data_IF_113481566428
#
_entry.id   IF_113481566428
#
_cell.length_a   1.000
_cell.length_b   1.000
_cell.length_c   1.000
_cell.angle_alpha   90.00
_cell.angle_beta   90.00
_cell.angle_gamma   90.00
#
_symmetry.space_group_name_H-M   'P 1'
#
loop_
_entity.id
_entity.type
_entity.pdbx_description
1 polymer ?
#
# COMPACT_ATOMS: atom_id res chain seq x y z
N UNK A 1 0.19 24.40 20.70
CA UNK A 1 -0.12 22.90 20.91
C UNK A 1 1.40 21.90 20.49
N UNK A 2 2.05 21.14 21.11
CA UNK A 2 3.26 20.49 20.19
C UNK A 2 2.61 19.42 19.48
N UNK A 3 3.71 19.62 17.95
CA UNK A 3 3.26 18.65 17.17
C UNK A 3 3.00 17.27 16.98
N UNK A 4 2.20 16.77 16.80
CA UNK A 4 1.86 15.14 16.78
C UNK A 4 3.65 14.71 16.26
N UNK A 5 3.86 13.77 17.68
CA UNK A 5 4.78 13.05 17.25
C UNK A 5 5.41 12.35 15.95
N UNK A 6 6.07 13.05 15.02
CA UNK A 6 5.96 12.02 13.49
C UNK A 6 7.53 11.52 14.04
N UNK A 7 7.24 9.87 13.70
CA UNK A 7 8.25 8.75 13.95
C UNK A 7 8.50 8.16 12.55
N UNK A 8 9.83 8.54 12.57
CA UNK A 8 10.12 7.95 10.64
C UNK A 8 11.12 6.31 11.54
N UNK A 9 10.65 5.71 10.06
CA UNK A 9 11.37 4.02 10.15
C UNK A 9 10.35 3.99 11.55
N UNK A 10 9.45 3.37 11.94
CA UNK A 10 8.76 3.19 13.51
C UNK A 10 9.18 0.93 12.89
N UNK A 11 9.64 0.81 14.04
CA UNK A 11 9.83 -0.81 14.09
C UNK A 11 8.15 -1.30 14.06
N UNK A 12 8.55 -2.29 13.18
CA UNK A 12 6.81 -2.85 13.22
C UNK A 12 6.41 -3.77 14.34
N UNK A 13 5.44 -3.79 14.71
CA UNK A 13 5.60 -4.80 15.60
C UNK A 13 5.30 -6.07 15.74
N UNK A 14 4.70 -6.65 14.16
CA UNK A 14 4.39 -7.83 13.71
C UNK A 14 5.59 -8.26 13.18
N UNK A 15 6.45 -8.01 12.50
CA UNK A 15 7.32 -8.26 11.08
C UNK A 15 9.09 -7.66 12.14
N UNK A 16 9.58 -9.24 12.45
CA UNK A 16 10.84 -8.71 12.89
C UNK A 16 12.24 -8.13 12.04
N UNK A 17 12.30 -6.96 12.60
CA UNK A 17 13.30 -5.99 11.41
C UNK A 17 12.54 -5.16 10.43
N UNK A 18 11.74 -5.34 10.32
CA UNK A 18 10.86 -4.47 9.37
C UNK A 18 10.28 -3.41 10.46
N UNK A 19 10.34 -2.03 9.23
CA UNK A 19 9.72 -0.26 10.03
C UNK A 19 9.26 -0.35 8.77
N UNK A 20 8.14 0.42 9.84
CA UNK A 20 6.99 1.80 8.88
C UNK A 20 7.42 3.30 8.26
N UNK A 21 7.60 3.67 7.06
CA UNK A 21 8.27 4.48 6.94
C UNK A 21 8.12 5.97 7.60
N UNK A 22 7.02 5.96 7.82
CA UNK A 22 6.66 7.11 8.84
C UNK A 22 4.93 6.52 9.52
N UNK A 23 4.97 6.88 11.45
CA UNK A 23 4.53 6.52 12.09
C UNK A 23 3.77 8.28 12.82
N UNK A 24 2.31 8.42 12.86
CA UNK A 24 2.20 9.22 13.72
C UNK A 24 1.26 8.51 14.81
N UNK A 25 1.47 8.43 16.20
CA UNK A 25 0.09 7.60 17.05
C UNK A 25 -0.72 8.35 17.09
N UNK A 26 -1.78 7.51 17.35
CA UNK A 26 -3.04 8.01 17.71
C UNK A 26 -3.52 9.07 18.96
N UNK A 27 -3.58 9.85 18.55
CA UNK A 27 -4.03 10.97 20.59
C UNK A 27 -5.21 11.75 20.74
N UNK A 28 -5.35 11.76 22.01
CA UNK A 28 -6.45 12.91 22.00
C UNK A 28 -7.80 12.56 21.18
N UNK A 29 -8.43 11.06 20.93
CA UNK A 29 -9.50 10.92 20.95
C UNK A 29 -9.14 10.84 19.12
N UNK A 30 -8.30 11.57 18.36
CA UNK A 30 -7.75 11.47 16.76
C UNK A 30 -6.87 10.24 16.97
N UNK A 31 -7.62 10.19 15.53
CA UNK A 31 -6.86 8.31 14.72
C UNK A 31 -4.93 8.54 14.44
N UNK A 32 -3.89 7.73 14.46
CA UNK A 32 -3.05 7.36 14.06
C UNK A 32 -3.14 7.62 12.45
N UNK A 33 -2.05 7.31 11.97
CA UNK A 33 -1.71 7.56 10.87
C UNK A 33 -0.22 6.58 10.50
N UNK A 34 -0.52 5.71 9.71
CA UNK A 34 0.85 4.74 9.27
C UNK A 34 0.80 4.97 7.81
N UNK A 35 2.49 5.38 7.23
CA UNK A 35 2.07 5.64 6.18
C UNK A 35 3.72 4.83 5.53
N UNK A 36 3.51 3.84 4.46
CA UNK A 36 4.90 3.41 3.35
C UNK A 36 4.91 4.05 1.86
N UNK A 37 5.82 4.27 1.99
CA UNK A 37 6.31 4.76 0.94
C UNK A 37 6.88 3.94 -0.36
N UNK A 38 6.47 4.20 -1.95
CA UNK A 38 7.42 3.41 -2.74
C UNK A 38 7.73 4.34 -3.92
N UNK A 39 8.86 4.44 -4.19
CA UNK A 39 9.22 5.26 -5.64
C UNK A 39 10.19 4.19 -6.64
N UNK A 40 9.58 3.98 -7.40
CA UNK A 40 9.78 2.90 -8.45
C UNK A 40 10.23 3.60 -9.90
N UNK A 41 11.70 3.79 -10.25
CA UNK A 41 12.42 4.45 -11.44
C UNK A 41 13.39 3.15 -11.49
N UNK A 42 13.56 3.74 -12.89
CA UNK A 42 14.95 3.18 -13.62
C UNK A 42 16.22 3.40 -13.46
N UNK A 43 17.05 3.06 -12.75
CA UNK A 43 18.73 3.70 -12.82
C UNK A 43 19.51 3.45 -14.25
N UNK A 44 19.89 4.42 -14.70
CA UNK A 44 20.15 4.37 -16.11
C UNK A 44 21.23 3.77 -16.34
N UNK A 45 22.50 3.58 -14.97
CA UNK A 45 23.57 3.13 -15.18
C UNK A 45 24.04 1.69 -13.66
N UNK A 46 22.52 1.34 -13.61
CA UNK A 46 22.39 -0.08 -12.45
C UNK A 46 21.82 -0.95 -12.98
N UNK A 47 22.16 -2.21 -12.26
CA UNK A 47 21.10 -3.22 -12.56
C UNK A 47 19.94 -3.56 -12.13
N UNK A 48 19.02 -2.62 -12.97
CA UNK A 48 17.14 -2.81 -12.29
C UNK A 48 17.26 -4.38 -12.17
N UNK A 49 16.16 -4.17 -10.80
CA UNK A 49 15.59 -5.09 -10.98
C UNK A 49 14.35 -5.90 -11.65
N UNK A 50 14.08 -7.15 -11.98
CA UNK A 50 12.83 -7.38 -12.87
C UNK A 50 11.91 -6.74 -13.00
N UNK A 51 10.86 -5.92 -13.53
CA UNK A 51 9.70 -5.31 -12.93
C UNK A 51 8.51 -6.26 -12.48
N UNK A 52 8.62 -7.46 -13.06
CA UNK A 52 7.86 -8.54 -11.90
C UNK A 52 8.05 -9.08 -10.24
N UNK A 53 9.54 -9.03 -10.03
CA UNK A 53 9.74 -8.38 -8.92
C UNK A 53 10.08 -7.09 -7.75
N UNK A 54 9.75 -6.07 -8.85
CA UNK A 54 9.42 -4.79 -8.29
C UNK A 54 7.83 -4.65 -8.29
N UNK A 55 6.77 -5.16 -8.58
CA UNK A 55 5.52 -5.50 -8.43
C UNK A 55 5.25 -5.91 -7.21
N UNK A 56 6.41 -7.58 -7.13
CA UNK A 56 6.15 -8.25 -5.52
C UNK A 56 6.16 -7.41 -4.80
N UNK A 57 7.42 -6.47 -4.56
CA UNK A 57 7.71 -5.29 -3.56
C UNK A 57 6.94 -4.42 -2.99
N UNK A 58 6.10 -4.00 -4.34
CA UNK A 58 4.96 -3.40 -4.00
C UNK A 58 4.27 -3.71 -3.17
N UNK A 59 3.50 -4.94 -3.30
CA UNK A 59 2.90 -5.85 -2.42
C UNK A 59 3.06 -6.05 -1.48
N UNK A 60 4.43 -6.19 -1.19
CA UNK A 60 4.71 -6.60 0.19
C UNK A 60 4.82 -5.74 1.47
N UNK A 61 5.00 -4.39 0.69
CA UNK A 61 4.79 -3.06 1.29
C UNK A 61 3.44 -2.83 1.82
N UNK A 62 2.31 -3.14 0.94
CA UNK A 62 1.02 -3.17 1.55
C UNK A 62 0.66 -4.44 2.29
N UNK A 63 1.28 -5.31 2.03
CA UNK A 63 1.00 -6.45 3.28
C UNK A 63 2.03 -6.06 4.40
N UNK A 64 2.67 -5.41 4.52
CA UNK A 64 3.37 -4.88 6.02
C UNK A 64 2.25 -3.99 6.80
N UNK A 65 1.98 -2.42 5.66
CA UNK A 65 0.57 -2.18 5.94
C UNK A 65 -0.66 -2.97 6.69
N UNK A 66 -0.97 -3.58 5.88
CA UNK A 66 -2.15 -4.63 6.64
C UNK A 66 -1.98 -5.56 7.83
N UNK A 67 -0.32 -6.00 8.01
CA UNK A 67 -0.63 -6.54 9.26
C UNK A 67 -0.15 -5.60 10.36
N UNK A 68 -0.04 -4.17 10.09
CA UNK A 68 0.45 -3.39 11.60
C UNK A 68 -1.37 -2.92 12.24
N UNK A 69 -1.49 -4.38 13.33
CA UNK A 69 -2.73 -4.07 14.26
C UNK A 69 -2.82 -3.25 15.53
N UNK A 70 -2.71 -2.00 14.36
CA UNK A 70 -3.43 -0.74 16.02
C UNK A 70 -4.88 -0.53 15.54
N UNK A 71 -5.48 -0.35 16.90
CA UNK A 71 -6.87 0.27 16.58
C UNK A 71 -6.46 2.04 16.35
N UNK A 72 -7.35 2.79 15.66
CA UNK A 72 -7.56 3.71 15.67
C UNK A 72 -6.38 4.25 14.68
N UNK A 73 -5.47 3.45 13.59
CA UNK A 73 -4.60 3.79 12.59
C UNK A 73 -5.19 3.82 11.41
N UNK A 74 -4.89 4.63 10.49
CA UNK A 74 -4.76 4.81 9.23
C UNK A 74 -3.90 4.38 8.51
N UNK A 75 -3.94 3.67 7.57
CA UNK A 75 -2.58 2.97 6.68
C UNK A 75 -2.98 3.57 5.59
N UNK A 76 -1.65 4.04 5.14
CA UNK A 76 -1.64 4.70 3.80
C UNK A 76 -0.53 3.99 2.70
N UNK A 77 -0.71 3.66 1.43
CA UNK A 77 0.65 3.14 0.71
C UNK A 77 0.70 4.38 -0.22
N UNK A 78 1.94 4.91 -0.33
CA UNK A 78 2.13 6.20 -1.15
C UNK A 78 2.70 4.93 -2.25
N UNK A 79 2.43 5.38 -3.94
CA UNK A 79 3.22 4.60 -4.61
C UNK A 79 3.44 6.04 -5.80
N UNK A 80 4.53 6.04 -6.30
CA UNK A 80 5.13 6.53 -7.18
C UNK A 80 5.85 6.30 -7.93
N UNK A 81 6.08 6.06 -9.65
CA UNK A 81 6.26 5.61 -9.85
C UNK A 81 6.51 6.15 -11.51
N UNK A 82 7.65 5.84 -12.49
CA UNK A 82 7.49 6.36 -13.95
C UNK A 82 6.74 5.56 -15.06
N UNK A 83 7.13 5.85 -16.35
CA UNK A 83 6.42 5.51 -17.54
C UNK A 83 6.52 4.00 -17.46
N UNK A 84 7.80 3.60 -17.62
CA UNK A 84 7.68 2.20 -17.43
C UNK A 84 7.19 1.04 -16.45
N UNK A 85 7.40 1.16 -15.25
CA UNK A 85 6.14 0.66 -14.10
C UNK A 85 4.74 0.72 -14.11
N UNK A 86 4.76 2.16 -14.47
CA UNK A 86 2.98 2.02 -15.02
C UNK A 86 2.40 2.00 -16.09
N UNK A 87 2.83 1.39 -17.60
CA UNK A 87 2.99 0.61 -18.28
C UNK A 87 3.08 -0.88 -18.16
N UNK A 88 3.55 -1.07 -17.32
CA UNK A 88 3.85 -2.70 -16.71
C UNK A 88 2.38 -2.95 -16.00
N UNK A 89 2.06 -2.52 -14.72
CA UNK A 89 0.94 -2.38 -14.26
C UNK A 89 -0.39 -2.25 -15.34
N UNK A 90 0.02 -1.62 -16.34
CA UNK A 90 -1.78 -1.43 -16.98
C UNK A 90 -1.55 -2.75 -18.08
N UNK A 91 -0.44 -3.01 -18.25
CA UNK A 91 -0.76 -4.54 -19.03
C UNK A 91 -1.38 -5.38 -18.73
N UNK A 92 -2.26 -5.63 -19.54
CA UNK A 92 -3.73 -6.46 -19.14
C UNK A 92 -2.92 -8.20 -18.96
N UNK A 93 -1.75 -8.77 -19.96
CA UNK A 93 -1.15 -9.65 -19.83
C UNK A 93 -0.51 -9.84 -17.84
N UNK A 94 -0.15 -9.22 -18.04
CA UNK A 94 0.32 -8.55 -16.19
C UNK A 94 -0.48 -9.13 -15.00
N UNK A 95 -1.48 -8.84 -15.24
CA UNK A 95 -3.16 -9.12 -14.44
C UNK A 95 -3.02 -8.12 -13.61
N UNK A 96 -2.59 -7.05 -13.15
CA UNK A 96 -1.98 -5.91 -12.51
C UNK A 96 -3.30 -4.53 -12.47
N UNK A 97 -3.30 -4.15 -14.10
CA UNK A 97 -4.25 -3.47 -14.30
C UNK A 97 -5.46 -3.40 -13.15
N UNK A 98 -6.13 -3.55 -13.14
CA UNK A 98 -7.12 -3.83 -11.84
C UNK A 98 -6.14 -2.99 -10.12
N UNK A 99 -5.08 -3.13 -10.02
CA UNK A 99 -4.71 -2.71 -8.89
C UNK A 99 -3.87 -0.79 -9.40
N UNK A 100 -3.63 -1.05 -10.12
CA UNK A 100 -3.03 0.34 -11.05
C UNK A 100 -3.84 1.35 -11.38
N UNK A 101 -5.10 0.91 -11.87
CA UNK A 101 -6.14 1.51 -12.44
C UNK A 101 -7.27 1.63 -12.02
N UNK A 102 -7.12 1.05 -10.54
CA UNK A 102 -8.44 1.32 -9.61
C UNK A 102 -8.82 2.98 -9.26
N UNK A 103 -9.96 3.00 -9.11
CA UNK A 103 -10.42 4.68 -9.47
C UNK A 103 -10.81 5.50 -8.45
N UNK A 104 -10.99 6.55 -7.91
CA UNK A 104 -11.40 6.88 -6.66
C UNK A 104 -12.41 6.50 -5.82
N UNK A 105 -12.54 5.85 -4.89
CA UNK A 105 -13.54 5.52 -3.98
C UNK A 105 -14.00 3.71 -4.47
N UNK A 106 -13.40 3.43 -5.45
CA UNK A 106 -12.99 1.86 -5.55
C UNK A 106 -12.49 0.97 -4.66
N UNK A 107 -12.85 -0.10 -4.67
CA UNK A 107 -12.23 -1.06 -3.91
C UNK A 107 -11.38 -2.31 -4.53
N UNK A 108 -10.40 -2.45 -4.36
CA UNK A 108 -9.28 -4.00 -4.64
C UNK A 108 -9.01 -4.74 -3.54
N UNK A 109 -10.19 -6.11 -3.51
CA UNK A 109 -9.72 -7.07 -2.33
C UNK A 109 -8.55 -8.10 -3.16
N UNK A 110 -7.50 -7.92 -2.36
CA UNK A 110 -6.15 -8.54 -2.12
C UNK A 110 -5.88 -10.19 -1.65
N UNK A 111 -6.73 -11.19 -1.69
CA UNK A 111 -6.90 -12.34 -1.33
C UNK A 111 -5.94 -13.55 -1.78
N UNK A 112 -6.33 -14.89 -1.54
CA UNK A 112 -5.05 -15.78 -2.07
C UNK A 112 -5.22 -15.93 -3.10
N UNK A 113 -7.37 -16.19 -4.27
CA UNK A 113 -7.57 -15.98 -5.34
C UNK A 113 -6.96 -15.05 -6.57
N UNK A 114 -7.05 -13.40 -6.00
CA UNK A 114 -6.43 -12.83 -6.42
C UNK A 114 -4.45 -12.73 -6.36
N UNK A 115 -4.20 -13.42 -6.03
CA UNK A 115 -2.61 -14.30 -5.34
C UNK A 115 -2.13 -14.92 -6.47
N UNK A 116 -3.49 -15.94 -6.84
CA UNK A 116 -3.30 -17.10 -7.61
C UNK A 116 -2.53 -17.25 -8.96
N UNK A 117 -3.36 -15.86 -9.20
CA UNK A 117 -3.47 -15.55 -11.22
C UNK A 117 -2.23 -15.02 -11.43
N UNK A 118 -1.17 -14.88 -10.31
CA UNK A 118 0.34 -13.84 -10.71
C UNK A 118 1.59 -14.80 -10.73
N UNK A 119 2.01 -14.20 -11.58
CA UNK A 119 3.50 -15.38 -11.99
C UNK A 119 4.18 -15.63 -10.48
N UNK A 120 5.08 -16.50 -11.06
CA UNK A 120 5.62 -16.95 -9.72
C UNK A 120 7.14 -16.15 -8.98
N UNK A 121 7.98 -15.86 -9.78
CA UNK A 121 8.57 -14.65 -9.37
C UNK A 121 7.65 -13.96 -8.78
N UNK A 122 6.33 -13.14 -8.85
CA UNK A 122 6.16 -11.64 -8.34
C UNK A 122 5.89 -12.52 -6.83
N UNK A 123 5.18 -13.53 -7.04
CA UNK A 123 4.89 -14.47 -5.43
C UNK A 123 6.16 -14.68 -4.69
N UNK A 124 7.03 -14.75 -5.14
CA UNK A 124 8.77 -14.87 -4.29
C UNK A 124 9.07 -13.74 -3.78
N UNK A 125 8.70 -12.51 -4.89
CA UNK A 125 9.28 -11.69 -4.06
C UNK A 125 8.09 -10.88 -2.95
N UNK A 126 7.02 -11.18 -2.81
CA UNK A 126 6.72 -10.78 -1.74
C UNK A 126 7.41 -11.34 -0.15
N UNK A 127 7.73 -10.81 0.73
CA UNK A 127 8.89 -11.37 1.57
C UNK A 127 8.55 -11.11 2.73
N UNK A 128 7.27 -10.78 2.99
CA UNK A 128 6.10 -11.12 4.14
C UNK A 128 4.93 -12.01 3.88
N UNK A 129 4.21 -11.87 4.99
CA UNK A 129 2.89 -12.75 5.19
C UNK A 129 2.35 -12.14 4.14
N UNK A 130 1.84 -12.85 3.49
CA UNK A 130 0.77 -12.34 3.12
C UNK A 130 -1.28 -12.08 3.52
N UNK A 131 -1.66 -11.52 3.72
CA UNK A 131 -2.58 -11.61 4.13
C UNK A 131 -4.04 -10.93 3.34
N UNK A 132 -4.96 -11.27 4.06
CA UNK A 132 -6.73 -10.55 2.75
C UNK A 132 -6.60 -8.99 3.11
N UNK A 133 -6.47 -8.33 1.98
CA UNK A 133 -6.19 -6.82 2.25
C UNK A 133 -7.01 -6.26 1.45
N UNK A 134 -7.92 -4.98 1.53
CA UNK A 134 -8.58 -3.95 1.13
C UNK A 134 -8.18 -2.80 0.72
N UNK A 135 -7.77 -2.68 -0.41
CA UNK A 135 -7.04 -1.36 -0.82
C UNK A 135 -8.84 -0.49 -1.15
N UNK A 136 -8.37 0.67 -1.08
CA UNK A 136 -9.42 2.01 -1.61
C UNK A 136 -8.45 3.36 -1.80
N UNK A 137 -8.37 3.51 -3.31
CA UNK A 137 -7.65 4.11 -3.82
C UNK A 137 -8.32 6.09 -3.12
N UNK A 138 -7.33 6.43 -3.15
CA UNK A 138 -7.54 7.74 -2.30
C UNK A 138 -7.18 9.18 -3.31
N UNK A 139 -6.27 8.82 -3.84
CA UNK A 139 -5.52 9.56 -4.91
C UNK A 139 -4.96 9.03 -6.25
N UNK A 140 -5.10 9.01 -7.32
CA UNK A 140 -4.65 9.19 -8.68
C UNK A 140 -4.81 10.16 -9.85
N UNK A 141 -2.66 10.39 -9.90
CA UNK A 141 -2.78 11.70 -10.37
C UNK A 141 -1.22 11.57 -11.41
N UNK A 142 -1.15 11.81 -12.77
CA UNK A 142 -0.13 12.65 -13.38
C UNK A 142 0.49 13.60 -12.54
N UNK A 143 1.70 13.55 -11.56
CA UNK A 143 2.10 14.89 -10.78
C UNK A 143 3.39 15.57 -11.50
N UNK A 144 4.02 15.36 -12.54
CA UNK A 144 5.09 15.47 -13.43
C UNK A 144 5.09 14.33 -15.00
N UNK A 145 5.30 14.58 -15.95
CA UNK A 145 5.39 14.33 -17.50
C UNK A 145 6.02 13.10 -17.02
N UNK A 146 5.41 11.98 -17.07
CA UNK A 146 5.87 10.52 -17.15
C UNK A 146 6.17 10.05 -15.86
N UNK A 147 5.23 10.30 -14.44
CA UNK A 147 5.33 9.95 -13.02
C UNK A 147 3.77 10.24 -12.40
N UNK A 148 3.56 8.94 -12.06
CA UNK A 148 2.21 8.67 -11.39
C UNK A 148 2.50 8.50 -10.20
N UNK A 149 1.59 9.07 -9.35
CA UNK A 149 1.29 9.33 -7.60
C UNK A 149 -0.12 8.12 -7.57
N UNK A 150 -0.08 7.32 -6.79
CA UNK A 150 -1.23 6.54 -5.90
C UNK A 150 -0.98 6.39 -4.64
N UNK A 151 -2.32 6.93 -4.04
CA UNK A 151 -2.75 6.97 -3.19
C UNK A 151 -3.37 6.07 -2.48
N UNK A 152 -3.06 4.50 -1.58
CA UNK A 152 -4.39 3.92 -1.32
C UNK A 152 -4.11 3.64 0.24
N UNK A 153 -5.48 3.71 0.65
CA UNK A 153 -6.14 3.24 1.90
C UNK A 153 -5.91 1.87 1.96
N UNK A 154 -5.02 1.20 2.63
CA UNK A 154 -4.69 -0.24 3.09
C UNK A 154 -5.30 -0.58 4.42
N UNK A 155 -6.17 -1.48 4.41
CA UNK A 155 -7.01 -2.37 5.38
C UNK A 155 -7.24 -3.89 5.16
N UNK A 156 -7.18 -4.34 6.53
CA UNK A 156 -7.27 -5.77 6.52
C UNK A 156 -8.77 -6.10 6.28
N UNK A 157 -8.80 -7.12 5.47
CA UNK A 157 -10.36 -8.00 5.20
C UNK A 157 -10.67 -8.93 6.11
N UNK A 158 -11.93 -8.24 6.61
CA UNK A 158 -13.06 -9.05 7.20
C UNK A 158 -12.27 -8.12 8.79
N UNK A 159 -11.76 -7.46 8.85
CA UNK A 159 -11.59 -6.62 10.31
C UNK A 159 -12.47 -4.98 9.95
N UNK A 160 -13.54 -5.02 10.63
CA UNK A 160 -14.65 -4.21 10.74
C UNK A 160 -13.95 -2.31 11.08
N UNK A 161 -13.83 -1.35 10.32
CA UNK A 161 -13.11 -0.08 10.20
C UNK A 161 -13.75 0.18 11.95
N UNK A 162 -12.94 0.25 13.01
CA UNK A 162 -13.23 0.97 14.25
C UNK A 162 -13.71 2.49 14.04
N UNK A 163 -15.04 2.68 13.99
CA UNK A 163 -15.26 4.10 14.13
C UNK A 163 -16.97 4.36 12.69
N UNK A 164 -17.95 3.19 12.76
CA UNK A 164 -18.71 3.67 12.19
C UNK A 164 -19.72 4.16 13.23
N UNK A 165 -19.76 5.36 13.19
CA UNK A 165 -20.87 6.27 14.22
C UNK A 165 -22.18 6.10 13.58
N UNK A 166 -23.05 5.35 14.03
CA UNK A 166 -24.52 5.23 14.10
C UNK A 166 -24.81 6.61 14.05
N UNK A 167 -25.29 7.34 12.96
CA UNK A 167 -26.31 8.30 12.67
C UNK A 167 -27.54 7.83 13.55
N UNK A 168 -28.19 8.20 14.75
CA UNK A 168 -29.47 7.85 15.21
C UNK A 168 -29.80 8.81 14.53
N UNK A 169 -31.09 9.09 13.67
CA UNK A 169 -31.69 10.03 13.11
C UNK A 169 -32.99 9.97 14.34
N UNK A 170 -32.94 10.66 14.94
CA UNK A 170 -34.43 11.08 16.05
C UNK A 170 -35.38 11.90 15.41
#
# INVERSE_FOLDING_TARGET
MKPNEIILEYPHPEIKRAKIDTFIPPKNGKDGVAIEFKFDRKIPSGRNTPRTQKAGKVFADIFRLALLNFDNVKRYFVYVTNKEMATYFQNTSNYFKDFFDLKSEEKLIINEEYLHRRPTTFIKSIDVKKTASVLENVISTEFLTGFWMRIYRVNQFGVKPSGTLKLTIS
#
